data_IF_243654258544
#
_entry.id   IF_243654258544
#
_cell.length_a   1.000
_cell.length_b   1.000
_cell.length_c   1.000
_cell.angle_alpha   90.00
_cell.angle_beta   90.00
_cell.angle_gamma   90.00
#
_symmetry.space_group_name_H-M   'P 1'
#
loop_
_entity.id
_entity.type
_entity.pdbx_description
1 polymer ?
#
# COMPACT_ATOMS: atom_id res chain seq x y z
N UNK A 1 -46.34 5.78 32.02
CA UNK A 1 -46.04 6.37 30.58
C UNK A 1 -44.33 6.76 30.11
N UNK A 2 -44.00 7.57 30.89
CA UNK A 2 -43.13 8.60 30.51
C UNK A 2 -41.70 7.25 30.65
N UNK A 3 -41.53 6.31 31.24
CA UNK A 3 -40.47 5.42 31.04
C UNK A 3 -39.59 4.81 29.67
N UNK A 4 -40.98 4.61 28.70
CA UNK A 4 -40.92 3.72 27.82
C UNK A 4 -40.11 4.73 26.67
N UNK A 5 -40.68 6.27 26.73
CA UNK A 5 -40.09 7.18 25.16
C UNK A 5 -38.33 7.04 25.87
N UNK A 6 -38.19 7.25 27.07
CA UNK A 6 -37.08 7.27 27.27
C UNK A 6 -35.97 6.01 26.84
N UNK A 7 -35.90 5.11 26.90
CA UNK A 7 -35.35 4.08 26.25
C UNK A 7 -35.43 4.06 24.80
N UNK A 8 -36.30 4.63 24.22
CA UNK A 8 -36.56 4.36 22.60
C UNK A 8 -35.11 5.60 21.92
N UNK A 9 -35.37 6.87 23.20
CA UNK A 9 -34.16 8.23 22.47
C UNK A 9 -32.95 7.31 22.60
N UNK A 10 -32.39 6.58 23.35
CA UNK A 10 -30.94 6.33 23.55
C UNK A 10 -30.43 5.77 22.46
N UNK A 11 -31.49 4.39 21.80
CA UNK A 11 -30.78 3.50 21.10
C UNK A 11 -31.19 4.17 19.15
N UNK A 12 -31.25 5.51 18.98
CA UNK A 12 -31.43 5.93 17.94
C UNK A 12 -29.47 6.95 18.00
N UNK A 13 -29.22 7.33 18.95
CA UNK A 13 -27.35 7.74 19.15
C UNK A 13 -26.63 6.90 18.78
N UNK A 14 -26.84 5.45 18.69
CA UNK A 14 -25.99 5.11 18.43
C UNK A 14 -25.61 4.76 16.59
N UNK A 15 -25.16 5.74 16.37
CA UNK A 15 -24.52 6.13 14.77
C UNK A 15 -23.12 4.87 14.69
N UNK A 16 -23.22 4.14 14.14
CA UNK A 16 -22.16 3.34 13.71
C UNK A 16 -21.19 4.25 13.39
N UNK A 17 -20.19 4.34 14.94
CA UNK A 17 -18.95 4.63 14.40
C UNK A 17 -18.29 4.35 13.47
N UNK A 18 -18.13 4.66 12.02
CA UNK A 18 -17.00 4.54 11.09
C UNK A 18 -15.43 3.65 11.36
N UNK A 19 -15.65 2.84 11.66
CA UNK A 19 -14.02 2.21 11.99
C UNK A 19 -13.17 3.49 11.15
N UNK A 20 -12.71 4.28 11.84
CA UNK A 20 -11.57 5.08 11.00
C UNK A 20 -10.42 4.03 11.22
N UNK A 21 -10.14 3.74 9.85
CA UNK A 21 -9.08 2.80 9.79
C UNK A 21 -8.06 3.09 9.82
N UNK A 22 -7.22 2.67 10.73
CA UNK A 22 -6.12 3.49 11.40
C UNK A 22 -5.43 2.51 10.78
N UNK A 23 -3.99 3.30 10.62
CA UNK A 23 -2.79 2.46 9.87
C UNK A 23 -2.21 1.01 10.35
N UNK A 24 -1.83 -0.01 9.69
CA UNK A 24 -1.80 -0.24 8.20
C UNK A 24 -2.84 0.03 7.35
N UNK A 25 -3.46 0.67 6.41
CA UNK A 25 -3.81 0.88 5.59
C UNK A 25 -3.70 -0.64 4.49
N UNK A 26 -4.52 -1.46 4.44
CA UNK A 26 -3.53 -2.72 3.82
C UNK A 26 -4.53 -2.84 2.45
N UNK A 27 -3.74 -3.13 1.17
CA UNK A 27 -4.31 -3.32 0.18
C UNK A 27 -3.82 -4.47 -0.73
N UNK A 28 -4.97 -5.44 -0.46
CA UNK A 28 -4.79 -7.30 -1.34
C UNK A 28 -5.36 -6.48 -3.01
N UNK A 29 -4.02 -7.11 -3.81
CA UNK A 29 -3.80 -6.90 -4.96
C UNK A 29 -3.84 -8.23 -5.95
N UNK A 30 -4.06 -8.47 -6.74
CA UNK A 30 -4.00 -9.60 -7.84
C UNK A 30 -3.33 -8.69 -8.96
N UNK A 31 -2.22 -9.22 -9.58
CA UNK A 31 -1.37 -8.76 -10.16
C UNK A 31 -0.63 -9.55 -11.17
N UNK A 32 -0.03 -9.24 -12.13
CA UNK A 32 0.16 -10.00 -13.81
C UNK A 32 1.43 -10.11 -13.84
N UNK A 33 1.86 -10.28 -15.62
CA UNK A 33 3.03 -10.50 -15.92
C UNK A 33 3.00 -8.87 -16.70
N UNK A 34 2.34 -8.43 -16.76
CA UNK A 34 2.35 -6.79 -17.26
C UNK A 34 2.42 -6.02 -16.09
N UNK A 35 3.62 -4.87 -16.31
CA UNK A 35 3.41 -3.79 -15.44
C UNK A 35 2.43 -3.13 -15.21
N UNK A 36 2.10 -2.62 -13.82
CA UNK A 36 0.73 -2.18 -13.81
C UNK A 36 1.08 -1.12 -12.67
N UNK A 37 -0.19 -0.14 -12.79
CA UNK A 37 0.36 0.63 -11.14
C UNK A 37 -0.64 -0.05 -10.01
N UNK A 38 0.14 -0.16 -8.89
CA UNK A 38 -0.40 -1.03 -7.52
C UNK A 38 -0.69 0.20 -6.16
N UNK A 39 -0.32 1.40 -6.77
CA UNK A 39 -0.28 2.40 -5.23
C UNK A 39 -0.33 3.83 -6.04
N UNK A 40 -1.49 3.83 -5.79
CA UNK A 40 -1.57 5.74 -6.32
C UNK A 40 -0.44 6.79 -5.61
N UNK A 41 0.05 8.05 -5.59
CA UNK A 41 1.18 8.93 -5.16
C UNK A 41 0.08 9.18 -3.82
N UNK A 42 0.92 9.65 -2.78
CA UNK A 42 0.02 10.07 -1.15
C UNK A 42 0.96 10.60 -0.70
N UNK A 43 1.20 12.11 -0.32
CA UNK A 43 1.81 12.74 -0.07
C UNK A 43 2.37 12.26 1.77
N UNK A 44 1.31 12.24 2.25
CA UNK A 44 0.93 11.51 3.93
C UNK A 44 1.97 10.18 4.73
N UNK A 45 2.44 9.04 3.30
CA UNK A 45 3.07 8.09 2.96
C UNK A 45 4.21 8.01 3.94
N UNK A 46 4.61 7.74 5.04
CA UNK A 46 5.90 7.41 5.85
C UNK A 46 6.61 5.94 5.68
N UNK A 47 5.36 4.97 5.30
CA UNK A 47 6.24 3.69 5.13
C UNK A 47 5.21 2.77 4.23
N UNK A 48 5.83 1.77 3.81
CA UNK A 48 5.02 1.21 3.54
C UNK A 48 5.80 -0.73 3.78
N UNK A 49 5.10 -1.82 3.37
CA UNK A 49 5.71 -3.29 3.41
C UNK A 49 4.83 -3.97 2.07
N UNK A 50 5.73 -4.17 1.19
CA UNK A 50 5.12 -5.15 0.44
C UNK A 50 5.84 -6.57 0.69
N UNK A 51 4.41 -7.30 0.66
CA UNK A 51 4.47 -9.11 1.16
C UNK A 51 4.03 -9.48 -0.22
N UNK A 52 4.96 -10.72 -0.39
CA UNK A 52 4.54 -11.57 -1.30
C UNK A 52 4.39 -12.62 -0.91
N UNK A 53 3.10 -13.45 -0.75
CA UNK A 53 2.19 -14.45 0.01
C UNK A 53 2.22 -15.41 -1.39
N UNK A 54 3.10 -15.54 -2.39
CA UNK A 54 2.92 -16.21 -3.68
C UNK A 54 3.66 -17.55 -3.52
N UNK A 55 3.84 -19.01 -3.50
CA UNK A 55 4.45 -20.14 -3.18
C UNK A 55 5.60 -19.60 -4.45
N UNK A 56 5.18 -19.24 -5.13
CA UNK A 56 6.15 -19.40 -6.81
C UNK A 56 6.60 -18.35 -7.27
N UNK A 57 6.08 -17.74 -7.71
CA UNK A 57 5.80 -16.11 -8.14
C UNK A 57 6.35 -15.20 -7.17
N UNK A 58 7.27 -14.75 -8.18
CA UNK A 58 8.22 -13.46 -7.53
C UNK A 58 7.43 -12.07 -8.18
N UNK A 59 7.33 -11.03 -7.37
CA UNK A 59 7.11 -9.95 -7.57
C UNK A 59 8.00 -8.31 -7.69
N UNK A 60 7.24 -7.82 -8.56
CA UNK A 60 8.88 -6.69 -8.65
C UNK A 60 8.02 -5.20 -8.40
N UNK A 61 8.32 -4.53 -7.67
CA UNK A 61 7.66 -3.30 -7.27
C UNK A 61 9.03 -2.19 -7.58
N UNK A 62 8.20 -1.47 -8.40
CA UNK A 62 9.13 0.14 -8.27
C UNK A 62 8.12 1.45 -7.85
N UNK A 63 9.21 2.13 -7.68
CA UNK A 63 8.29 3.80 -7.18
C UNK A 63 8.30 4.30 -8.48
N UNK A 64 7.34 5.05 -9.03
CA UNK A 64 6.76 6.15 -10.05
C UNK A 64 6.84 7.25 -9.54
N UNK A 65 6.97 8.65 -9.77
CA UNK A 65 7.03 9.64 -9.03
C UNK A 65 8.64 10.62 -9.25
N UNK A 66 8.27 12.03 -9.03
CA UNK A 66 9.28 12.99 -9.09
C UNK A 66 10.25 12.37 -8.27
N UNK A 67 11.71 12.07 -9.19
CA UNK A 67 12.92 11.98 -8.68
C UNK A 67 12.82 12.64 -7.28
N UNK A 68 14.19 12.33 -6.27
CA UNK A 68 14.42 13.09 -5.23
C UNK A 68 14.65 14.45 -5.73
N UNK A 69 15.38 14.68 -7.08
CA UNK A 69 16.11 15.49 -7.92
C UNK A 69 15.02 16.58 -8.37
N UNK A 70 13.87 16.59 -8.11
CA UNK A 70 12.74 17.07 -9.14
C UNK A 70 12.94 17.07 -10.53
N UNK A 71 14.03 15.99 -11.16
CA UNK A 71 13.21 15.79 -12.25
C UNK A 71 11.94 14.63 -12.57
N UNK A 72 11.28 15.13 -13.66
CA UNK A 72 10.15 14.69 -14.45
C UNK A 72 10.30 13.08 -14.57
N UNK A 73 9.30 12.36 -13.94
CA UNK A 73 9.32 11.32 -13.50
C UNK A 73 9.26 10.22 -14.90
N UNK A 74 10.62 9.62 -15.27
CA UNK A 74 10.18 8.88 -16.28
C UNK A 74 9.67 7.87 -16.45
N UNK A 75 8.92 7.18 -17.34
CA UNK A 75 8.41 5.97 -17.13
C UNK A 75 8.50 4.79 -16.74
N UNK A 76 9.11 4.38 -15.38
CA UNK A 76 9.31 3.06 -14.71
C UNK A 76 8.62 2.21 -15.19
N UNK A 77 8.56 0.88 -15.99
CA UNK A 77 7.87 -0.17 -16.06
C UNK A 77 8.41 -0.90 -15.07
N UNK A 78 7.73 -1.64 -14.68
CA UNK A 78 8.64 -2.77 -13.61
C UNK A 78 8.55 -4.22 -14.18
N UNK A 79 9.64 -4.56 -13.75
CA UNK A 79 10.34 -5.38 -14.35
C UNK A 79 11.22 -6.56 -13.28
N UNK A 80 10.98 -8.02 -13.02
CA UNK A 80 11.74 -8.98 -12.56
C UNK A 80 13.55 -8.42 -12.47
N UNK A 81 14.01 -8.11 -11.56
CA UNK A 81 15.37 -7.86 -11.26
C UNK A 81 15.43 -6.70 -12.23
N UNK A 82 14.53 -5.88 -12.41
CA UNK A 82 14.75 -4.23 -12.88
C UNK A 82 15.50 -3.33 -12.14
N UNK A 83 16.26 -2.65 -13.20
CA UNK A 83 16.90 -1.37 -12.32
C UNK A 83 15.52 -0.40 -11.59
N UNK A 84 15.73 0.16 -10.37
CA UNK A 84 14.50 0.99 -9.70
C UNK A 84 13.84 -0.15 -9.13
N UNK A 85 13.51 -1.03 -9.35
CA UNK A 85 12.90 -1.95 -9.21
C UNK A 85 12.95 -2.92 -7.24
N UNK A 86 12.59 -3.26 -6.97
CA UNK A 86 12.98 -4.15 -5.80
C UNK A 86 12.00 -5.48 -5.78
N UNK A 87 12.62 -6.62 -6.80
CA UNK A 87 12.16 -8.17 -6.55
C UNK A 87 11.94 -8.53 -4.91
N UNK A 88 10.88 -9.08 -4.68
CA UNK A 88 10.14 -9.82 -3.52
C UNK A 88 10.34 -11.06 -3.84
N UNK A 89 11.15 -12.23 -3.17
CA UNK A 89 10.91 -13.96 -3.23
C UNK A 89 9.15 -14.00 -2.58
N UNK A 90 8.98 -15.47 -3.60
CA UNK A 90 7.73 -16.48 -2.29
C UNK A 90 7.96 -15.89 -0.82
N UNK A 91 6.75 -15.85 -0.65
CA UNK A 91 6.92 -15.18 1.14
C UNK A 91 7.76 -14.45 1.92
N UNK A 92 8.37 -13.72 0.73
CA UNK A 92 8.84 -12.65 1.67
C UNK A 92 8.50 -11.16 1.89
N UNK A 93 8.97 -10.54 2.42
CA UNK A 93 8.57 -9.10 2.48
C UNK A 93 9.48 -7.85 2.60
N UNK A 94 9.52 -6.66 1.52
CA UNK A 94 10.47 -5.78 1.46
C UNK A 94 9.26 -4.88 2.66
N UNK A 95 10.30 -4.01 3.61
CA UNK A 95 10.12 -2.75 3.69
C UNK A 95 10.80 -1.65 3.37
N UNK A 96 9.45 -0.35 2.98
CA UNK A 96 10.18 0.96 2.73
C UNK A 96 9.99 1.94 3.61
N UNK A 97 10.66 2.44 4.55
CA UNK A 97 10.57 3.71 5.07
C UNK A 97 11.40 4.97 4.95
N UNK A 98 10.78 6.18 4.81
CA UNK A 98 11.96 7.48 4.97
C UNK A 98 11.83 8.06 6.25
N UNK A 99 13.69 8.66 6.01
CA UNK A 99 13.74 9.10 7.54
C UNK A 99 14.23 8.10 8.18
N UNK A 100 14.64 8.70 9.61
CA UNK A 100 14.90 8.11 10.51
C UNK A 100 13.96 7.48 11.53
N UNK A 101 13.84 6.85 11.81
CA UNK A 101 12.58 5.37 13.09
C UNK A 101 11.96 6.86 13.95
N UNK A 102 12.43 8.12 14.74
CA UNK A 102 12.66 8.55 14.98
C UNK A 102 11.89 9.88 14.72
N UNK A 103 12.11 10.44 13.37
CA UNK A 103 11.74 11.22 12.65
C UNK A 103 11.38 10.77 10.96
N UNK A 104 10.58 10.31 10.62
CA UNK A 104 9.82 9.82 9.45
C UNK A 104 9.44 10.56 8.47
N UNK A 105 9.72 10.65 7.20
CA UNK A 105 9.71 11.74 6.67
C UNK A 105 8.69 11.30 5.35
N UNK A 106 7.92 11.75 4.53
CA UNK A 106 7.26 11.84 3.74
C UNK A 106 7.79 10.90 2.22
N UNK A 107 7.10 10.10 2.03
CA UNK A 107 7.56 9.10 0.74
C UNK A 107 6.04 9.78 -0.10
N UNK A 108 6.04 10.09 -1.33
CA UNK A 108 4.98 10.26 -1.55
C UNK A 108 4.85 9.92 -3.27
N UNK A 109 5.69 9.11 -3.58
CA UNK A 109 6.08 8.25 -4.89
C UNK A 109 4.87 7.24 -5.11
N UNK A 110 4.02 7.48 -6.56
CA UNK A 110 3.03 6.39 -6.96
C UNK A 110 4.21 4.83 -7.29
N UNK A 111 2.99 3.73 -7.40
CA UNK A 111 3.88 2.57 -6.77
C UNK A 111 3.73 2.01 -8.32
N UNK A 112 4.30 1.13 -9.04
CA UNK A 112 4.14 0.17 -10.25
C UNK A 112 5.08 -1.30 -9.67
N UNK A 113 3.82 -2.41 -9.84
CA UNK A 113 4.47 -3.47 -9.72
C UNK A 113 4.00 -4.58 -10.96
N UNK A 114 4.74 -5.58 -10.99
CA UNK A 114 4.93 -7.16 -11.87
C UNK A 114 4.96 -8.16 -11.04
N UNK A 115 4.48 -9.37 -11.54
CA UNK A 115 4.65 -10.54 -11.27
C UNK A 115 5.07 -11.33 -12.12
N UNK A 116 5.83 -12.62 -11.63
CA UNK A 116 6.62 -13.21 -12.84
C UNK A 116 5.91 -15.07 -13.49
N UNK A 117 4.23 -14.44 -12.82
CA UNK A 117 3.12 -15.18 -13.30
C UNK A 117 1.82 -14.56 -13.35
N UNK A 118 1.04 -14.41 -13.95
CA UNK A 118 -0.65 -14.16 -14.08
C UNK A 118 -0.91 -14.62 -12.84
N UNK A 119 -2.22 -13.31 -12.26
CA UNK A 119 -3.51 -14.10 -11.12
C UNK A 119 -2.18 -14.29 -10.04
N UNK A 120 -1.36 -13.25 -9.40
CA UNK A 120 0.15 -13.61 -8.44
C UNK A 120 -0.63 -12.83 -7.52
N UNK A 121 -0.66 -13.26 -6.24
CA UNK A 121 -1.25 -11.80 -4.98
C UNK A 121 -0.14 -11.07 -4.41
N UNK A 122 -0.41 -10.21 -4.09
CA UNK A 122 0.29 -8.76 -3.50
C UNK A 122 -0.27 -8.51 -2.11
N UNK A 123 0.53 -7.96 -0.96
CA UNK A 123 -0.04 -7.64 -0.16
C UNK A 123 0.71 -6.07 0.50
N UNK A 124 0.21 -4.74 0.15
CA UNK A 124 0.90 -3.65 0.44
C UNK A 124 0.23 -2.96 1.63
N UNK A 125 1.12 -2.80 2.68
CA UNK A 125 0.36 -1.67 4.07
C UNK A 125 1.66 -0.61 3.74
N UNK A 126 0.08 0.04 4.33
CA UNK A 126 0.47 1.72 3.91
C UNK A 126 0.71 2.28 5.06
N UNK A 127 1.65 3.16 6.28
CA UNK A 127 1.17 4.20 7.34
C UNK A 127 1.98 5.36 6.47
N UNK A 128 0.68 6.05 7.19
CA UNK A 128 0.60 7.72 6.94
C UNK A 128 1.30 8.37 8.19
#
# INVERSE_FOLDING_TARGET
MIRLALALLLVMFAAPAFSQQVPPYVYPLTIGTSSTSILPANPSRKKLIFHNPNDTAKVAVCPIGPSRTGSPSTNVVAAINGAGCITILPYDRVEISSGLPTSPQSMPSAWVGVASAGGSALTIMEFE
#
